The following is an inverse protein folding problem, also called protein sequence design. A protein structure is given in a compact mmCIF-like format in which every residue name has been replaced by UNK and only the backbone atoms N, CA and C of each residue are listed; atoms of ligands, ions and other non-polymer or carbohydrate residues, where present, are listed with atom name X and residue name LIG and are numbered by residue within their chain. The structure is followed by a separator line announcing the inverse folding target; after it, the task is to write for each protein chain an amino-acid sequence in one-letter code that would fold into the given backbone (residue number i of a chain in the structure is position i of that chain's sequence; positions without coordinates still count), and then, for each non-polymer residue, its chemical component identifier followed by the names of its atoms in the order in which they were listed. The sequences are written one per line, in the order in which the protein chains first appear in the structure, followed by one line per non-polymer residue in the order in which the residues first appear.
data_IF_342162628893
#
_entry.id   IF_342162628893
#
_cell.length_a   1.000
_cell.length_b   1.000
_cell.length_c   1.000
_cell.angle_alpha   90.00
_cell.angle_beta   90.00
_cell.angle_gamma   90.00
#
_symmetry.space_group_name_H-M   'P 1'
#
loop_
_entity.id
_entity.type
_entity.pdbx_description
1 polymer ?
#
# COMPACT_ATOMS: atom_id res chain seq x y z
N UNK A 1 -2.37 -12.10 -2.75
CA UNK A 1 -2.62 -11.04 -2.03
C UNK A 1 -2.35 -10.02 -2.79
N UNK A 2 -2.84 -9.01 -2.87
CA UNK A 2 -2.28 -7.69 -3.36
C UNK A 2 -2.68 -6.82 -2.45
N UNK A 3 -1.00 -5.68 -2.18
CA UNK A 3 -1.18 -5.01 -1.36
C UNK A 3 -0.42 -3.43 -2.07
N UNK A 4 -1.65 -2.32 -2.11
CA UNK A 4 -1.42 -1.47 -3.08
C UNK A 4 -1.15 -0.34 -1.69
N UNK A 5 -0.11 0.19 -1.82
CA UNK A 5 0.29 1.32 -1.15
C UNK A 5 -0.20 3.05 -1.49
N UNK A 6 -1.07 3.22 -1.26
CA UNK A 6 -1.21 4.33 -2.00
C UNK A 6 -1.02 5.64 -1.10
N UNK A 7 -0.15 6.12 -1.61
CA UNK A 7 0.68 7.83 -1.17
C UNK A 7 1.76 8.53 -2.05
N UNK A 8 1.94 9.54 -1.90
CA UNK A 8 3.07 10.17 -2.83
C UNK A 8 4.44 10.08 -2.35
N UNK A 9 4.49 8.99 -1.97
CA UNK A 9 6.26 9.04 -1.71
C UNK A 9 7.00 9.54 -0.53
N UNK A 10 5.79 9.96 0.35
CA UNK A 10 6.18 10.00 1.80
C UNK A 10 7.33 9.28 2.64
N UNK A 11 7.79 8.88 3.67
CA UNK A 11 8.87 8.77 4.61
C UNK A 11 7.96 7.57 5.17
N UNK A 12 6.52 7.73 5.60
CA UNK A 12 5.96 6.87 6.16
C UNK A 12 5.32 5.84 5.39
N UNK A 13 4.80 6.31 4.34
CA UNK A 13 4.70 5.21 2.79
C UNK A 13 5.70 4.26 2.64
N UNK A 14 7.20 4.29 2.81
CA UNK A 14 8.05 3.74 2.86
C UNK A 14 8.67 2.63 3.76
N UNK A 15 7.78 3.48 5.04
CA UNK A 15 8.21 2.55 5.97
C UNK A 15 6.61 1.67 6.28
N UNK A 16 5.70 2.03 6.11
CA UNK A 16 4.31 0.97 5.53
C UNK A 16 4.60 -0.07 4.82
N UNK A 17 5.66 0.02 3.77
CA UNK A 17 6.17 -1.14 2.54
C UNK A 17 6.93 -1.87 3.66
N UNK A 18 7.66 -1.49 4.25
CA UNK A 18 8.48 -2.11 4.91
C UNK A 18 8.42 -3.30 6.03
N UNK A 19 7.30 -2.40 6.61
CA UNK A 19 6.12 -3.40 7.45
C UNK A 19 5.29 -4.43 6.94
N UNK A 20 5.17 -3.96 5.64
CA UNK A 20 4.16 -4.88 4.73
C UNK A 20 4.78 -6.35 5.27
N UNK A 21 5.78 -5.67 3.49
CA UNK A 21 6.79 -7.10 3.55
C UNK A 21 7.19 -7.89 4.40
N UNK A 22 7.83 -7.26 5.58
CA UNK A 22 8.28 -8.10 6.99
C UNK A 22 6.87 -9.07 7.20
N UNK A 23 5.65 -8.41 7.51
CA UNK A 23 4.45 -9.16 7.93
C UNK A 23 4.25 -10.21 6.99
N UNK A 24 4.17 -10.39 5.87
CA UNK A 24 4.09 -10.94 4.67
C UNK A 24 4.97 -11.90 4.39
N UNK A 25 6.21 -11.82 4.92
CA UNK A 25 7.59 -12.60 5.22
C UNK A 25 7.46 -13.42 5.92
N UNK A 26 7.15 -12.74 7.09
CA UNK A 26 6.83 -13.57 9.02
C UNK A 26 5.85 -14.33 8.38
N UNK A 27 4.77 -13.86 7.76
CA UNK A 27 3.69 -14.85 7.68
C UNK A 27 3.68 -16.12 6.53
N UNK A 28 4.72 -16.13 6.28
CA UNK A 28 4.61 -16.92 4.65
C UNK A 28 3.49 -16.55 3.28
N UNK A 29 3.33 -15.55 3.68
CA UNK A 29 1.72 -15.31 2.52
C UNK A 29 3.01 -14.55 1.38
N UNK A 30 2.33 -15.10 -0.42
CA UNK A 30 2.72 -14.30 -0.97
C UNK A 30 1.55 -13.83 -1.40
N UNK A 31 2.40 -11.84 -1.20
CA UNK A 31 1.92 -10.71 -1.41
C UNK A 31 2.33 -9.92 -2.28
N UNK A 32 1.59 -8.71 -3.22
CA UNK A 32 2.36 -8.31 -4.21
C UNK A 32 2.09 -7.21 -3.72
N UNK A 33 3.36 -6.51 -3.57
CA UNK A 33 3.19 -4.70 -3.29
C UNK A 33 3.33 -4.10 -4.68
N UNK A 34 2.35 -3.21 -4.59
CA UNK A 34 2.20 -2.01 -5.11
C UNK A 34 2.31 -0.96 -4.76
N UNK A 35 3.29 -0.27 -5.43
CA UNK A 35 2.87 1.63 -4.74
C UNK A 35 1.99 2.35 -5.97
N UNK A 36 1.26 2.57 -5.25
CA UNK A 36 0.35 4.08 -6.16
C UNK A 36 1.02 5.63 -5.53
N UNK A 37 1.23 6.04 -6.28
CA UNK A 37 1.49 7.50 -6.39
C UNK A 37 0.67 8.44 -7.06
N UNK A 38 -0.27 7.61 -7.64
CA UNK A 38 -1.35 8.54 -8.96
C UNK A 38 -2.30 9.41 -7.70
N UNK A 39 -2.90 10.55 -8.08
CA UNK A 39 -3.58 10.73 -7.29
C UNK A 39 -5.22 10.65 -8.15
N UNK A 40 -4.99 10.68 -9.02
CA UNK A 40 -6.14 9.97 -9.78
C UNK A 40 -6.68 8.56 -9.16
N UNK A 41 -5.86 7.67 -9.04
CA UNK A 41 -6.05 6.35 -8.48
C UNK A 41 -6.47 6.43 -7.18
N UNK A 42 -5.66 7.08 -6.52
CA UNK A 42 -5.85 7.50 -4.83
C UNK A 42 -7.44 7.75 -4.76
N UNK A 43 -7.77 8.64 -5.58
CA UNK A 43 -9.52 9.48 -5.69
C UNK A 43 -10.31 8.57 -6.20
N UNK A 44 -9.52 7.42 -6.89
CA UNK A 44 -11.03 6.35 -7.65
C UNK A 44 -11.03 5.35 -6.43
N UNK A 45 -10.14 5.20 -5.71
CA UNK A 45 -9.93 4.44 -3.93
C UNK A 45 -11.04 5.17 -3.04
N UNK A 46 -11.64 6.38 -3.30
CA UNK A 46 -12.00 7.13 -2.51
C UNK A 46 -11.27 7.66 -1.22
N UNK A 47 -9.98 7.62 -1.04
CA UNK A 47 -9.24 7.71 0.16
C UNK A 47 -8.83 9.30 0.03
N UNK A 48 -9.46 9.53 1.04
CA UNK A 48 -9.52 11.44 1.44
C UNK A 48 -8.20 11.49 1.93
N UNK A 49 -7.34 10.51 2.92
CA UNK A 49 -6.06 10.69 3.74
C UNK A 49 -4.97 9.66 3.36
N UNK A 50 -4.31 10.17 2.40
CA UNK A 50 -2.73 9.56 1.88
C UNK A 50 -1.84 9.64 3.11
N UNK A 51 -0.64 8.49 3.52
CA UNK A 51 -0.71 7.38 2.85
C UNK A 51 -1.85 6.85 3.17
N UNK A 52 -2.40 5.66 2.85
CA UNK A 52 -3.09 4.47 2.72
C UNK A 52 -2.96 3.04 2.36
N UNK A 53 -3.42 2.10 2.66
CA UNK A 53 -3.28 0.53 2.83
C UNK A 53 -4.24 0.07 2.06
N UNK A 54 -4.12 -0.58 0.88
CA UNK A 54 -5.17 -1.22 0.25
C UNK A 54 -5.33 -2.94 -0.18
N UNK A 55 -5.76 -3.46 0.42
CA UNK A 55 -5.56 -4.99 0.39
C UNK A 55 -6.61 -5.35 -0.08
N UNK A 56 -5.91 -6.46 -1.65
CA UNK A 56 -6.76 -7.08 -2.48
C UNK A 56 -7.93 -5.87 -3.09
N UNK A 57 -7.84 -5.24 -3.39
CA UNK A 57 -9.04 -3.77 -3.81
C UNK A 57 -9.71 -3.44 -2.51
N UNK A 58 -9.38 -3.45 -1.39
CA UNK A 58 -10.43 -3.61 0.09
C UNK A 58 -9.71 -2.82 0.94
#
# INVERSE_FOLDING_TARGET
MKIEVLGMGCPKCKQLLNNVQKAVDQKGIVAELVKVEDMDKITEYGVMMTPALVLDGV
#
